data_IF_390328349615
#
_entry.id   IF_390328349615
#
_cell.length_a   1.000
_cell.length_b   1.000
_cell.length_c   1.000
_cell.angle_alpha   90.00
_cell.angle_beta   90.00
_cell.angle_gamma   90.00
#
_symmetry.space_group_name_H-M   'P 1'
#
loop_
_entity.id
_entity.type
_entity.pdbx_description
1 polymer ?
#
# COMPACT_ATOMS: atom_id res chain seq x y z
N UNK A 1 -6.78 -20.41 -0.27
CA UNK A 1 -7.54 -19.77 -1.29
C UNK A 1 -7.65 -19.01 -1.89
N UNK A 2 -7.51 -17.99 -3.57
CA UNK A 2 -7.85 -16.69 -3.43
C UNK A 2 -8.99 -16.75 -2.71
N UNK A 3 -9.34 -15.21 -2.63
CA UNK A 3 -10.70 -14.57 -2.18
C UNK A 3 -11.01 -13.45 -2.69
N UNK A 4 -12.07 -13.38 -3.32
CA UNK A 4 -12.25 -11.56 -3.49
C UNK A 4 -12.30 -10.54 -2.57
N UNK A 5 -11.97 -9.29 -2.95
CA UNK A 5 -11.66 -8.31 -2.00
C UNK A 5 -13.45 -7.77 -1.83
N UNK A 6 -13.13 -7.39 -0.27
CA UNK A 6 -14.47 -6.51 -0.19
C UNK A 6 -14.30 -5.31 -1.09
N UNK A 7 -16.19 -5.06 -1.27
CA UNK A 7 -16.30 -3.99 -2.03
C UNK A 7 -16.28 -2.49 -0.74
N UNK A 8 -15.87 -1.51 -1.23
CA UNK A 8 -15.19 -0.07 -0.57
C UNK A 8 -16.29 1.03 -1.02
N UNK A 9 -17.11 1.64 -0.82
CA UNK A 9 -17.74 2.79 -1.08
C UNK A 9 -16.68 4.12 -1.74
N UNK A 10 -16.74 4.31 -2.66
CA UNK A 10 -15.81 5.40 -3.12
C UNK A 10 -16.22 6.86 -2.12
N UNK A 11 -14.89 7.69 -2.23
CA UNK A 11 -14.88 8.85 -1.16
C UNK A 11 -15.29 8.52 0.52
N UNK A 12 -15.29 7.10 0.79
CA UNK A 12 -14.77 6.61 1.86
C UNK A 12 -13.54 7.39 2.33
N UNK A 13 -13.48 8.17 3.27
CA UNK A 13 -11.93 9.03 3.99
C UNK A 13 -11.33 7.51 4.48
N UNK A 14 -10.25 7.23 4.18
CA UNK A 14 -8.98 6.68 4.20
C UNK A 14 -8.88 6.39 6.47
N UNK A 15 -8.93 5.40 6.57
CA UNK A 15 -8.54 5.15 7.96
C UNK A 15 -7.55 5.23 8.44
N UNK A 16 -7.69 6.21 9.63
CA UNK A 16 -6.43 6.11 10.46
C UNK A 16 -5.75 5.30 10.94
N UNK A 17 -4.20 5.38 10.78
CA UNK A 17 -3.11 3.93 11.38
C UNK A 17 -2.05 4.70 12.16
N UNK A 18 -1.66 4.12 12.92
CA UNK A 18 -0.12 4.19 13.64
C UNK A 18 0.20 2.80 13.27
N UNK A 19 1.24 2.37 12.43
CA UNK A 19 1.81 0.78 12.44
C UNK A 19 3.26 1.18 12.38
N UNK A 20 3.90 -0.34 13.52
CA UNK A 20 5.43 -0.36 13.36
C UNK A 20 5.63 -0.53 12.03
N UNK A 21 7.05 -0.55 11.48
CA UNK A 21 7.85 -0.66 10.09
C UNK A 21 9.02 -1.45 10.45
N UNK A 22 9.94 -2.04 9.39
CA UNK A 22 10.51 -3.09 9.77
C UNK A 22 11.96 -2.19 9.74
N UNK A 23 11.82 -0.91 10.08
CA UNK A 23 12.84 -0.10 10.01
C UNK A 23 13.08 0.11 11.75
N UNK A 24 11.88 0.00 12.34
CA UNK A 24 11.79 0.32 14.04
C UNK A 24 10.91 1.34 13.83
N UNK A 25 10.72 2.32 13.00
CA UNK A 25 10.05 3.23 13.01
C UNK A 25 8.54 2.96 13.55
N UNK A 26 7.68 3.76 13.57
CA UNK A 26 6.44 3.97 13.45
C UNK A 26 5.91 5.01 12.07
N UNK A 27 4.77 4.82 11.30
CA UNK A 27 3.77 5.10 10.08
C UNK A 27 2.69 5.48 10.52
N UNK A 28 1.90 6.71 10.59
CA UNK A 28 0.60 7.35 10.10
C UNK A 28 0.83 7.50 8.43
N UNK A 29 -0.68 7.64 8.30
CA UNK A 29 -1.50 8.06 6.44
C UNK A 29 -0.46 8.86 6.02
N UNK A 30 -0.28 10.32 7.11
CA UNK A 30 0.61 11.70 7.15
C UNK A 30 1.92 11.82 6.86
N UNK A 31 2.60 10.55 7.96
CA UNK A 31 3.91 10.34 7.59
C UNK A 31 4.66 9.98 6.10
N UNK A 32 3.50 9.14 5.38
CA UNK A 32 3.55 8.86 3.77
C UNK A 32 3.19 9.39 2.68
N UNK A 33 2.08 9.94 2.87
CA UNK A 33 0.99 10.73 1.78
C UNK A 33 1.84 11.79 1.11
N UNK A 34 1.70 11.60 -0.31
CA UNK A 34 2.16 11.99 -1.57
C UNK A 34 1.25 12.76 -1.92
N UNK A 35 1.43 14.03 -2.26
CA UNK A 35 0.97 15.24 -3.01
C UNK A 35 -0.99 14.87 -4.07
N UNK A 36 -0.45 13.81 -4.31
CA UNK A 36 -1.30 13.68 -5.27
C UNK A 36 -2.02 12.08 -4.74
N UNK A 37 -1.63 11.67 -4.18
CA UNK A 37 -2.36 10.29 -3.38
C UNK A 37 -1.05 9.68 -2.77
N UNK A 38 -1.78 8.36 -2.17
CA UNK A 38 -1.09 7.22 -1.82
C UNK A 38 -1.65 6.07 -1.58
N UNK A 39 -1.34 4.83 -1.99
CA UNK A 39 -1.14 3.54 -2.21
C UNK A 39 -0.88 2.83 -1.08
N UNK A 40 -2.42 2.45 -0.60
CA UNK A 40 -2.08 1.45 0.76
C UNK A 40 -2.65 0.19 -0.14
N UNK A 41 -1.56 -1.21 0.37
CA UNK A 41 -1.64 -2.63 -0.55
C UNK A 41 -1.64 -3.62 0.79
N UNK A 42 -2.86 -4.43 0.69
CA UNK A 42 -2.57 -5.13 1.88
C UNK A 42 -1.77 -6.53 1.26
N UNK A 43 -0.51 -7.02 1.53
CA UNK A 43 -0.41 -8.14 0.75
C UNK A 43 0.51 -9.27 2.01
N UNK A 44 0.68 -10.30 1.66
CA UNK A 44 1.45 -11.33 2.54
C UNK A 44 2.65 -12.18 2.01
N UNK A 45 3.54 -12.42 2.69
CA UNK A 45 4.72 -12.99 1.99
C UNK A 45 4.69 -14.53 1.58
N UNK A 46 3.97 -15.23 2.22
CA UNK A 46 3.77 -16.43 1.41
C UNK A 46 2.51 -16.42 0.18
N UNK A 47 1.51 -15.65 0.19
CA UNK A 47 0.91 -15.88 -0.96
C UNK A 47 0.90 -16.11 -2.63
N UNK A 48 0.47 -17.03 -3.09
CA UNK A 48 1.81 -17.35 -4.42
C UNK A 48 1.19 -16.17 -5.82
N UNK A 49 -0.36 -15.38 -5.09
CA UNK A 49 -0.47 -14.39 -6.02
C UNK A 49 0.54 -13.35 -6.12
N UNK A 50 1.01 -12.64 -4.44
CA UNK A 50 1.92 -11.73 -4.29
C UNK A 50 3.12 -11.95 -5.15
N UNK A 51 3.85 -13.71 -5.29
CA UNK A 51 5.07 -13.99 -5.10
C UNK A 51 5.14 -13.64 -6.34
N UNK A 52 4.19 -13.74 -7.23
CA UNK A 52 3.83 -13.81 -8.91
C UNK A 52 4.34 -12.25 -9.43
N UNK A 53 3.86 -11.61 -8.55
CA UNK A 53 3.67 -10.06 -9.02
C UNK A 53 4.92 -8.82 -7.97
N UNK A 54 5.30 -9.53 -7.06
CA UNK A 54 5.80 -8.53 -6.42
C UNK A 54 7.16 -7.76 -6.78
N UNK A 55 7.75 -8.68 -7.74
CA UNK A 55 9.12 -7.38 -8.65
C UNK A 55 8.23 -6.30 -9.38
N UNK A 56 7.00 -6.36 -9.86
CA UNK A 56 6.66 -5.58 -10.81
C UNK A 56 6.08 -4.51 -9.90
N UNK A 57 5.33 -4.80 -8.91
CA UNK A 57 4.58 -4.02 -7.98
C UNK A 57 5.51 -3.04 -7.24
N UNK A 58 7.44 -3.48 -6.79
CA UNK A 58 7.86 -2.89 -6.31
C UNK A 58 8.80 -1.69 -7.41
N UNK A 59 8.05 -2.29 -8.82
CA UNK A 59 8.51 -1.30 -10.21
C UNK A 59 7.72 -0.49 -10.01
N UNK A 60 6.60 -0.14 -9.94
CA UNK A 60 5.30 0.28 -9.77
C UNK A 60 5.29 1.76 -8.56
N UNK A 61 5.65 0.95 -7.68
CA UNK A 61 6.08 1.75 -6.00
C UNK A 61 6.92 3.32 -6.70
N UNK A 62 8.26 2.69 -7.21
CA UNK A 62 8.88 3.54 -7.53
C UNK A 62 8.65 4.69 -8.66
N UNK A 63 8.11 3.96 -9.59
CA UNK A 63 7.04 5.16 -10.31
C UNK A 63 6.31 6.07 -9.70
N UNK A 64 5.39 5.48 -8.97
CA UNK A 64 4.14 6.35 -8.61
C UNK A 64 4.97 7.19 -7.48
N UNK A 65 5.82 7.00 -6.88
CA UNK A 65 7.03 7.90 -5.51
C UNK A 65 7.49 9.11 -6.55
N UNK A 66 7.92 8.90 -7.93
CA UNK A 66 8.45 9.93 -8.77
C UNK A 66 7.53 11.08 -9.44
N UNK A 67 6.14 10.13 -9.03
CA UNK A 67 5.05 11.03 -9.92
C UNK A 67 4.37 12.10 -8.59
N UNK A 68 4.68 12.15 -7.25
CA UNK A 68 4.39 12.66 -6.41
C UNK A 68 3.18 12.12 -5.07
N UNK A 69 3.12 10.36 -6.04
CA UNK A 69 2.08 9.60 -5.22
C UNK A 69 3.22 8.33 -3.88
N UNK A 70 2.58 8.95 -2.81
CA UNK A 70 3.23 8.77 -1.24
C UNK A 70 2.16 7.62 -0.77
#
# INVERSE_FOLDING_TARGET
MATTATQVVLDTPAAEFRLPATDGKTYALDDVAGEKGTVVVFICNHCPYVKAVIDRMVSDARVLMSESIG
#
